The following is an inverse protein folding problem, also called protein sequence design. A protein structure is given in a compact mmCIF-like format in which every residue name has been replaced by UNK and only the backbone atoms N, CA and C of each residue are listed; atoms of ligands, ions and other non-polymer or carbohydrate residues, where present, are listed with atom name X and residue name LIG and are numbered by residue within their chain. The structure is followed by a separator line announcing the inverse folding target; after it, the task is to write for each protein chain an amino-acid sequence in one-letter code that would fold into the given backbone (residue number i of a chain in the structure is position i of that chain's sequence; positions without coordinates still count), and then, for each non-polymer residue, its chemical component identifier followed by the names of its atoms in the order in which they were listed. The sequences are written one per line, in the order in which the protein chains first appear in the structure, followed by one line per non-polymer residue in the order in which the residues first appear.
data_IF_852105241907
#
_entry.id   IF_852105241907
#
_cell.length_a   1.000
_cell.length_b   1.000
_cell.length_c   1.000
_cell.angle_alpha   90.00
_cell.angle_beta   90.00
_cell.angle_gamma   90.00
#
_symmetry.space_group_name_H-M   'P 1'
#
loop_
_entity.id
_entity.type
_entity.pdbx_description
1 polymer ?
#
# COMPACT_ATOMS: atom_id res chain seq x y z
N UNK A 1 -63.84 -19.11 -20.13
CA UNK A 1 -62.52 -18.91 -20.66
C UNK A 1 -61.63 -17.69 -20.09
N UNK A 2 -61.91 -16.59 -20.08
CA UNK A 2 -61.21 -15.58 -19.69
C UNK A 2 -60.42 -15.60 -18.25
N UNK A 3 -61.41 -16.41 -17.17
CA UNK A 3 -60.42 -16.85 -16.06
C UNK A 3 -59.38 -17.80 -16.08
N UNK A 4 -58.93 -18.58 -16.54
CA UNK A 4 -57.95 -19.30 -17.23
C UNK A 4 -56.98 -18.84 -17.59
N UNK A 5 -57.18 -18.11 -18.32
CA UNK A 5 -56.09 -17.15 -19.16
C UNK A 5 -55.27 -16.17 -18.23
N UNK A 6 -56.31 -15.80 -16.93
CA UNK A 6 -55.60 -14.78 -16.08
C UNK A 6 -54.43 -15.69 -15.43
N UNK A 7 -55.22 -16.88 -14.81
CA UNK A 7 -54.01 -17.85 -14.27
C UNK A 7 -52.68 -18.29 -14.73
N UNK A 8 -52.70 -18.62 -15.61
CA UNK A 8 -51.75 -18.95 -16.72
C UNK A 8 -51.10 -17.76 -17.07
N UNK A 9 -51.06 -16.52 -17.00
CA UNK A 9 -50.53 -15.32 -16.95
C UNK A 9 -49.91 -14.72 -15.51
N UNK A 10 -50.55 -14.70 -14.91
CA UNK A 10 -49.98 -14.49 -13.40
C UNK A 10 -49.30 -15.84 -12.86
N UNK A 11 -49.51 -17.12 -13.15
CA UNK A 11 -48.09 -18.49 -13.29
C UNK A 11 -46.97 -17.84 -13.93
N UNK A 12 -47.27 -17.29 -15.46
CA UNK A 12 -45.74 -17.21 -15.91
C UNK A 12 -44.92 -16.15 -15.78
N UNK A 13 -45.79 -14.74 -14.74
CA UNK A 13 -45.20 -13.61 -13.81
C UNK A 13 -44.43 -14.03 -12.73
N UNK A 14 -45.01 -15.32 -12.12
CA UNK A 14 -44.19 -15.90 -10.89
C UNK A 14 -43.03 -16.36 -11.35
N UNK A 15 -42.64 -17.48 -12.65
CA UNK A 15 -42.13 -17.82 -13.23
C UNK A 15 -40.42 -17.32 -13.72
N UNK A 16 -40.50 -15.46 -13.65
CA UNK A 16 -39.74 -14.77 -14.22
C UNK A 16 -38.71 -14.37 -12.96
N UNK A 17 -39.26 -14.45 -12.12
CA UNK A 17 -38.69 -14.16 -10.58
C UNK A 17 -37.76 -15.16 -10.32
N UNK A 18 -37.38 -15.82 -10.52
CA UNK A 18 -36.55 -17.51 -10.22
C UNK A 18 -35.45 -17.18 -11.12
N UNK A 19 -35.28 -16.53 -12.05
CA UNK A 19 -34.28 -16.94 -12.91
C UNK A 19 -32.92 -15.60 -12.43
N UNK A 20 -33.32 -14.92 -11.19
CA UNK A 20 -32.41 -13.74 -10.77
C UNK A 20 -31.73 -14.57 -9.55
N UNK A 21 -31.47 -15.85 -9.16
CA UNK A 21 -30.57 -16.50 -8.40
C UNK A 21 -28.85 -16.08 -9.24
N UNK A 22 -28.53 -14.71 -8.68
CA UNK A 22 -27.23 -14.21 -9.23
C UNK A 22 -25.95 -15.62 -8.67
N UNK A 23 -25.26 -16.11 -9.11
CA UNK A 23 -24.41 -16.78 -8.17
C UNK A 23 -23.91 -16.14 -7.79
N UNK A 24 -23.79 -16.37 -6.64
CA UNK A 24 -22.96 -15.68 -5.00
C UNK A 24 -21.48 -16.16 -5.62
N UNK A 25 -20.47 -14.66 -5.58
CA UNK A 25 -19.47 -15.39 -5.83
C UNK A 25 -18.84 -16.16 -4.83
N UNK A 26 -17.93 -17.37 -5.54
CA UNK A 26 -17.06 -17.95 -5.02
C UNK A 26 -15.73 -17.50 -4.16
N UNK A 27 -15.66 -17.23 -2.88
CA UNK A 27 -14.74 -16.58 -2.03
C UNK A 27 -13.73 -18.08 -1.91
N UNK A 28 -12.38 -16.84 -1.70
CA UNK A 28 -11.52 -17.28 -1.02
C UNK A 28 -11.46 -16.47 0.69
N UNK A 29 -11.43 -17.69 1.18
CA UNK A 29 -11.40 -16.82 2.78
C UNK A 29 -10.10 -17.26 3.67
N UNK A 30 -9.67 -16.95 4.60
CA UNK A 30 -8.60 -17.58 5.84
C UNK A 30 -8.14 -16.41 6.81
N UNK A 31 -7.36 -16.91 7.43
CA UNK A 31 -6.55 -16.19 8.80
C UNK A 31 -4.99 -16.12 7.54
N UNK A 32 -4.59 -14.90 8.24
CA UNK A 32 -3.45 -14.54 7.71
C UNK A 32 -2.09 -14.87 9.15
N UNK A 33 -1.79 -15.59 9.22
CA UNK A 33 -0.98 -15.51 11.10
C UNK A 33 0.82 -15.77 10.67
N UNK A 34 1.47 -15.08 12.01
CA UNK A 34 2.86 -15.39 12.07
C UNK A 34 3.17 -16.66 11.95
N UNK A 35 4.19 -17.03 10.95
CA UNK A 35 4.69 -18.58 11.09
C UNK A 35 5.05 -19.19 11.74
N UNK A 36 6.09 -17.80 13.03
CA UNK A 36 6.61 -18.58 14.46
C UNK A 36 5.55 -18.57 15.67
N UNK A 37 5.23 -17.83 15.63
CA UNK A 37 4.18 -17.43 17.05
C UNK A 37 2.73 -17.67 16.49
N UNK A 38 2.38 -17.87 14.83
CA UNK A 38 0.55 -17.86 15.07
C UNK A 38 0.27 -16.60 15.51
N UNK A 39 0.36 -15.87 15.70
CA UNK A 39 -0.16 -14.72 15.68
C UNK A 39 -1.03 -14.05 14.68
N UNK A 40 -2.18 -13.53 14.80
CA UNK A 40 -2.84 -12.95 13.57
C UNK A 40 -2.22 -11.98 12.99
N UNK A 41 -1.90 -11.28 11.61
CA UNK A 41 -1.63 -10.62 11.18
C UNK A 41 -1.98 -9.32 10.36
N UNK A 42 -2.78 -8.44 11.07
CA UNK A 42 -3.77 -7.70 11.07
C UNK A 42 -3.39 -6.71 9.63
N UNK A 43 -4.20 -6.26 8.84
CA UNK A 43 -4.37 -5.21 7.66
C UNK A 43 -2.98 -5.72 6.85
N UNK A 44 -3.06 -7.15 6.04
CA UNK A 44 -2.07 -7.79 5.30
C UNK A 44 -2.77 -7.74 3.90
N UNK A 45 -1.89 -7.13 2.87
CA UNK A 45 -2.45 -7.18 1.55
C UNK A 45 -2.59 -8.58 1.12
N UNK A 46 -3.74 -8.92 0.28
CA UNK A 46 -4.35 -9.94 0.03
C UNK A 46 -4.85 -9.64 -1.29
N UNK A 47 -4.21 -10.24 -2.76
CA UNK A 47 -4.34 -10.11 -4.31
C UNK A 47 -4.36 -10.80 -4.49
N UNK A 48 -4.88 -11.27 -5.85
CA UNK A 48 -5.13 -12.23 -7.11
C UNK A 48 -4.21 -11.03 -8.26
N UNK A 49 -2.89 -11.68 -8.55
CA UNK A 49 -2.16 -11.17 -9.36
C UNK A 49 -2.49 -10.80 -10.59
N UNK A 50 -3.89 -11.86 -11.49
CA UNK A 50 -4.25 -11.83 -12.55
C UNK A 50 -5.46 -11.26 -12.92
N UNK A 51 -6.12 -11.28 -11.56
CA UNK A 51 -7.37 -10.60 -11.65
C UNK A 51 -6.91 -9.02 -11.09
N UNK A 52 -6.35 -8.53 -10.36
CA UNK A 52 -5.83 -7.29 -10.08
C UNK A 52 -7.42 -7.26 -8.40
N UNK A 53 -7.31 -7.72 -7.89
CA UNK A 53 -8.58 -7.55 -7.07
C UNK A 53 -7.87 -7.74 -5.52
N UNK A 54 -8.17 -7.74 -5.05
CA UNK A 54 -7.67 -7.85 -3.49
C UNK A 54 -8.53 -7.50 -2.40
N UNK A 55 -7.80 -7.92 -1.05
CA UNK A 55 -8.33 -6.99 0.45
C UNK A 55 -7.94 -7.03 1.08
N UNK A 56 -7.99 -6.49 2.51
CA UNK A 56 -6.51 -6.33 3.53
C UNK A 56 -7.63 -7.31 4.64
N UNK A 57 -6.68 -8.01 5.42
CA UNK A 57 -7.13 -8.89 6.34
C UNK A 57 -7.32 -7.59 7.50
N UNK A 58 -8.30 -7.90 8.26
CA UNK A 58 -8.99 -7.14 9.54
C UNK A 58 -8.52 -7.45 10.47
N UNK A 59 -8.70 -6.58 11.74
CA UNK A 59 -7.38 -6.62 12.80
C UNK A 59 -7.01 -7.72 13.63
N UNK A 60 -7.97 -9.16 13.20
CA UNK A 60 -7.56 -10.44 13.13
C UNK A 60 -7.42 -11.54 12.36
N UNK A 61 -6.68 -11.07 11.82
CA UNK A 61 -5.62 -11.37 10.09
C UNK A 61 -6.72 -11.86 9.61
N UNK A 62 -8.28 -11.94 9.42
CA UNK A 62 -8.86 -12.81 8.53
C UNK A 62 -8.90 -11.91 7.06
N UNK A 63 -9.23 -12.13 6.00
CA UNK A 63 -9.80 -11.65 4.82
C UNK A 63 -10.43 -12.51 4.38
N UNK A 64 -10.96 -11.75 3.26
CA UNK A 64 -12.01 -12.66 2.19
C UNK A 64 -11.86 -11.85 1.10
N UNK A 65 -12.01 -12.35 0.05
CA UNK A 65 -12.26 -11.71 -1.53
C UNK A 65 -12.40 -12.64 -2.33
N UNK A 66 -13.01 -12.31 -3.98
CA UNK A 66 -13.19 -13.37 -4.63
C UNK A 66 -12.68 -13.92 -5.36
N UNK A 67 -13.02 -15.30 -5.76
CA UNK A 67 -11.66 -16.43 -6.64
C UNK A 67 -11.82 -15.99 -7.67
N UNK A 68 -10.59 -16.50 -8.52
CA UNK A 68 -10.36 -16.20 -9.78
C UNK A 68 -11.20 -16.61 -10.90
N UNK A 69 -11.90 -15.93 -11.50
CA UNK A 69 -12.23 -16.15 -12.57
C UNK A 69 -12.13 -15.97 -14.29
N UNK A 70 -11.20 -15.39 -14.25
CA UNK A 70 -10.67 -15.08 -15.97
C UNK A 70 -9.54 -16.05 -15.94
N UNK A 71 -8.71 -16.70 -15.37
CA UNK A 71 -7.88 -17.82 -15.62
C UNK A 71 -8.24 -19.26 -14.78
N UNK A 72 -7.75 -20.43 -15.14
CA UNK A 72 -7.86 -21.64 -14.13
C UNK A 72 -7.28 -21.75 -13.11
N UNK A 73 -5.90 -20.97 -12.89
CA UNK A 73 -5.15 -20.12 -11.41
C UNK A 73 -4.78 -19.11 -11.65
N UNK A 74 -4.85 -18.47 -10.45
CA UNK A 74 -3.76 -17.21 -10.07
C UNK A 74 -3.22 -17.18 -8.96
N UNK A 75 -2.09 -16.14 -8.68
CA UNK A 75 -1.56 -16.06 -7.91
C UNK A 75 -1.85 -15.03 -6.50
N UNK A 76 -2.41 -16.25 -5.17
CA UNK A 76 -2.93 -15.11 -4.25
C UNK A 76 -1.70 -14.27 -3.90
N UNK A 77 -1.33 -13.13 -3.97
CA UNK A 77 -0.46 -12.47 -3.09
C UNK A 77 -0.55 -12.16 -2.03
N UNK A 78 0.82 -12.17 -1.06
CA UNK A 78 0.43 -12.09 0.46
C UNK A 78 1.31 -11.32 0.62
N UNK A 79 1.49 -10.02 1.68
CA UNK A 79 2.48 -9.05 1.82
C UNK A 79 2.07 -8.60 3.14
N UNK A 80 2.38 -8.87 4.37
CA UNK A 80 2.54 -8.31 5.43
C UNK A 80 3.71 -7.69 5.82
N UNK A 81 3.97 -6.70 6.72
CA UNK A 81 4.48 -5.63 6.95
C UNK A 81 5.51 -5.98 8.10
N UNK A 82 7.07 -6.33 7.81
CA UNK A 82 7.91 -6.90 8.34
C UNK A 82 8.16 -9.00 7.86
N UNK A 83 7.14 -9.04 7.29
CA UNK A 83 7.74 -10.37 6.31
C UNK A 83 7.83 -10.77 5.30
N UNK A 84 8.29 -12.12 4.81
CA UNK A 84 8.84 -12.16 3.17
C UNK A 84 7.10 -12.25 2.44
N UNK A 85 7.22 -12.23 1.53
CA UNK A 85 6.11 -11.74 0.41
C UNK A 85 6.06 -13.46 0.25
N UNK A 86 5.30 -13.56 -0.40
CA UNK A 86 4.37 -15.16 -0.63
C UNK A 86 3.11 -14.64 -1.76
N UNK A 87 3.36 -16.26 -2.00
CA UNK A 87 2.49 -16.47 -3.66
C UNK A 87 2.05 -17.89 -3.30
N UNK A 88 0.80 -17.80 -2.99
CA UNK A 88 -0.34 -19.36 -3.59
C UNK A 88 -0.60 -19.32 -4.60
N UNK A 89 -0.72 -20.87 -4.93
CA UNK A 89 -1.41 -20.81 -6.14
C UNK A 89 -3.04 -21.20 -5.88
N UNK A 90 -3.97 -20.66 -6.48
CA UNK A 90 -5.72 -20.65 -5.90
C UNK A 90 -6.16 -21.09 -7.57
N UNK A 91 -7.45 -22.23 -7.64
CA UNK A 91 -7.81 -22.28 -8.83
C UNK A 91 -9.20 -21.57 -8.78
N UNK A 92 -9.88 -21.26 -10.22
CA UNK A 92 -11.02 -20.72 -10.92
C UNK A 92 -12.08 -21.70 -9.88
N UNK A 93 -13.42 -20.92 -9.55
CA UNK A 93 -14.34 -21.53 -9.29
C UNK A 93 -14.05 -22.74 -7.90
N UNK A 94 -12.97 -22.85 -7.39
CA UNK A 94 -13.20 -23.29 -6.09
C UNK A 94 -13.07 -22.63 -4.82
N UNK A 95 -14.16 -22.39 -3.42
CA UNK A 95 -13.96 -21.96 -2.41
C UNK A 95 -13.42 -22.22 -1.83
N UNK A 96 -12.41 -21.59 -0.82
CA UNK A 96 -11.70 -22.22 -0.24
C UNK A 96 -11.89 -21.66 0.95
N UNK A 97 -12.46 -21.75 1.87
CA UNK A 97 -13.24 -21.05 3.09
C UNK A 97 -11.97 -22.03 4.12
N UNK A 98 -11.36 -20.75 5.11
CA UNK A 98 -10.67 -21.36 6.34
C UNK A 98 -8.83 -21.89 5.81
N UNK A 99 -9.26 -20.80 4.67
CA UNK A 99 -7.06 -20.91 4.08
C UNK A 99 -5.99 -20.47 5.59
N UNK A 100 -5.08 -21.30 6.19
CA UNK A 100 -4.45 -20.55 6.49
C UNK A 100 -2.98 -20.51 6.27
N UNK A 101 -2.70 -18.94 6.22
CA UNK A 101 -1.45 -18.73 5.34
C UNK A 101 -0.36 -17.94 6.69
N UNK A 102 0.89 -18.67 6.99
CA UNK A 102 1.46 -18.56 7.71
C UNK A 102 2.97 -17.89 6.92
N UNK A 103 2.98 -16.62 6.97
CA UNK A 103 3.88 -16.08 6.75
C UNK A 103 5.12 -16.11 8.08
N UNK A 104 6.26 -16.64 6.98
CA UNK A 104 7.93 -16.29 7.86
C UNK A 104 8.14 -14.55 7.61
N UNK A 105 8.90 -14.55 9.29
CA UNK A 105 9.31 -12.92 9.38
C UNK A 105 10.38 -12.65 7.88
N UNK A 106 10.53 -11.70 7.75
CA UNK A 106 11.68 -11.20 7.05
C UNK A 106 12.98 -10.97 7.90
N UNK A 107 14.03 -11.51 7.94
CA UNK A 107 15.12 -11.68 9.11
C UNK A 107 15.91 -10.04 8.61
N UNK A 108 15.40 -9.21 9.50
CA UNK A 108 16.59 -7.87 9.60
C UNK A 108 17.32 -7.80 10.04
N UNK A 109 18.77 -7.46 9.37
CA UNK A 109 20.16 -7.36 10.17
C UNK A 109 20.12 -6.05 10.73
N UNK A 110 19.39 -5.65 11.77
CA UNK A 110 19.64 -4.38 12.30
C UNK A 110 21.05 -4.01 12.80
N UNK A 111 21.76 -3.28 11.60
CA UNK A 111 22.59 -3.00 12.29
C UNK A 111 22.58 -2.24 13.38
N UNK A 112 23.63 -2.41 14.08
CA UNK A 112 23.68 -1.50 15.88
C UNK A 112 24.37 -0.94 15.43
N UNK A 113 23.94 0.72 15.39
CA UNK A 113 24.62 2.29 15.57
C UNK A 113 24.94 1.80 16.94
N UNK A 114 26.13 1.88 17.74
CA UNK A 114 26.61 2.14 18.33
C UNK A 114 27.02 3.98 18.55
N UNK A 115 25.72 4.28 19.32
CA UNK A 115 25.69 5.68 19.06
C UNK A 115 26.84 6.35 19.89
N UNK A 116 28.29 6.37 19.79
CA UNK A 116 29.36 7.30 20.16
C UNK A 116 28.83 8.60 20.16
N UNK A 117 28.89 9.05 22.06
CA UNK A 117 28.48 10.19 22.27
C UNK A 117 28.55 11.43 21.47
N UNK A 118 28.52 11.52 20.17
CA UNK A 118 28.55 13.02 19.33
C UNK A 118 27.38 13.68 19.46
N UNK A 119 27.31 15.37 19.34
CA UNK A 119 26.49 16.07 18.92
C UNK A 119 25.92 15.85 18.02
N UNK A 120 24.60 15.42 18.32
CA UNK A 120 23.65 15.13 17.17
C UNK A 120 22.76 16.35 16.58
N UNK A 121 22.86 16.41 15.26
CA UNK A 121 22.01 17.47 14.44
C UNK A 121 20.93 17.39 13.83
N UNK A 122 19.77 18.11 14.01
CA UNK A 122 18.64 17.69 12.94
C UNK A 122 19.03 18.12 11.48
N UNK A 123 18.63 17.09 10.31
CA UNK A 123 19.16 17.11 9.08
C UNK A 123 17.59 16.75 8.16
N UNK A 124 16.94 17.81 7.35
CA UNK A 124 16.18 17.90 6.27
C UNK A 124 16.41 17.24 5.28
N UNK A 125 16.44 15.94 4.95
CA UNK A 125 16.57 15.53 3.48
C UNK A 125 14.89 15.21 3.00
N UNK A 126 15.03 15.27 1.31
CA UNK A 126 13.57 15.01 0.62
C UNK A 126 13.25 16.39 0.15
N UNK A 127 11.66 16.22 -0.49
CA UNK A 127 11.24 17.56 -0.72
C UNK A 127 11.46 18.66 0.10
N UNK A 128 11.39 20.07 -0.47
CA UNK A 128 12.41 21.14 0.27
C UNK A 128 10.58 22.22 -0.09
N UNK A 129 10.11 21.85 -1.37
CA UNK A 129 9.11 22.92 -1.69
C UNK A 129 8.14 23.36 -0.77
N UNK A 130 7.85 24.86 -0.73
CA UNK A 130 6.73 25.26 0.36
C UNK A 130 5.13 25.24 -0.42
N UNK A 131 4.73 25.16 -1.90
CA UNK A 131 4.09 24.97 -2.47
C UNK A 131 4.24 23.19 -3.55
N UNK A 132 2.85 22.71 -3.97
CA UNK A 132 3.04 21.69 -4.99
C UNK A 132 2.74 22.12 -6.06
N UNK A 133 3.17 20.77 -6.96
CA UNK A 133 3.66 21.35 -8.41
C UNK A 133 2.09 20.90 -8.92
N UNK A 134 2.00 20.68 -9.86
CA UNK A 134 0.24 20.45 -10.73
C UNK A 134 0.42 19.14 -10.76
N UNK A 135 -0.48 18.42 -10.32
CA UNK A 135 -0.79 16.98 -10.73
C UNK A 135 -1.57 16.43 -9.53
N UNK A 136 -1.79 14.85 -9.70
CA UNK A 136 -2.34 14.42 -8.79
C UNK A 136 -1.28 12.69 -8.15
N UNK A 137 -1.20 12.49 -6.93
CA UNK A 137 -0.64 11.16 -7.13
C UNK A 137 -1.64 10.28 -5.59
N UNK A 138 -2.05 9.54 -6.28
CA UNK A 138 -3.57 8.61 -5.56
C UNK A 138 -3.30 7.42 -5.90
N UNK A 139 -3.51 6.38 -5.13
CA UNK A 139 -3.47 4.94 -5.13
C UNK A 139 -5.13 4.22 -4.73
N UNK A 140 -4.69 2.91 -4.98
CA UNK A 140 -5.96 1.85 -4.66
C UNK A 140 -5.52 1.25 -3.17
N UNK A 141 -6.73 0.96 -2.42
CA UNK A 141 -6.16 0.20 -1.34
C UNK A 141 -5.10 -0.78 -1.73
N UNK A 142 -4.08 -1.03 -1.15
CA UNK A 142 -2.72 -2.22 -1.47
C UNK A 142 -1.85 -1.18 -2.04
N UNK A 143 -2.04 -0.09 -2.55
CA UNK A 143 -0.71 -0.25 -3.29
C UNK A 143 -0.03 0.82 -2.55
N UNK A 144 0.64 1.06 -3.02
CA UNK A 144 1.99 2.07 -2.34
C UNK A 144 2.68 2.93 -3.48
N UNK A 145 3.02 4.56 -2.59
CA UNK A 145 4.09 5.53 -3.28
C UNK A 145 4.98 5.64 -2.27
N UNK A 146 6.33 5.27 -2.82
CA UNK A 146 7.47 5.84 -1.81
C UNK A 146 8.63 6.78 -2.90
N UNK A 147 9.30 7.73 -1.88
CA UNK A 147 9.55 8.64 -2.19
C UNK A 147 11.63 8.20 -2.07
N UNK A 148 12.20 8.05 -2.99
CA UNK A 148 13.79 8.05 -2.33
C UNK A 148 14.33 9.23 -1.85
N UNK A 149 14.72 9.17 -0.42
CA UNK A 149 15.11 10.14 0.49
C UNK A 149 16.53 10.20 0.27
N UNK A 150 17.43 10.24 -0.79
CA UNK A 150 19.07 10.23 -0.64
C UNK A 150 19.16 11.38 -0.10
N UNK A 151 20.35 10.21 0.59
CA UNK A 151 21.94 11.42 1.27
C UNK A 151 22.03 12.33 0.50
N UNK A 152 21.69 13.09 -0.46
CA UNK A 152 22.80 14.11 -1.53
C UNK A 152 23.99 14.63 -0.91
N UNK A 153 23.84 14.79 0.63
CA UNK A 153 25.03 15.71 1.28
C UNK A 153 26.03 14.72 2.09
N UNK A 154 26.24 13.65 1.41
CA UNK A 154 27.08 12.56 2.02
C UNK A 154 27.14 12.75 3.72
N UNK A 155 26.20 12.32 4.53
CA UNK A 155 26.41 12.81 5.53
C UNK A 155 26.43 11.68 6.63
N UNK A 156 27.11 11.31 7.44
CA UNK A 156 26.45 10.27 8.46
C UNK A 156 25.39 10.29 9.25
N UNK A 157 24.60 9.30 8.56
CA UNK A 157 23.22 9.26 9.37
C UNK A 157 22.97 8.94 10.80
N UNK A 158 21.88 9.35 11.07
CA UNK A 158 21.52 8.45 12.54
C UNK A 158 20.51 8.13 12.24
N UNK A 159 19.90 8.23 13.55
CA UNK A 159 18.08 7.86 13.75
C UNK A 159 17.15 8.86 12.62
N UNK A 160 16.33 7.84 11.80
CA UNK A 160 15.08 8.64 11.05
C UNK A 160 13.87 9.34 12.57
N UNK A 161 13.79 10.48 12.54
CA UNK A 161 13.20 11.29 13.81
C UNK A 161 11.61 11.26 13.30
N UNK A 162 11.24 11.82 11.93
CA UNK A 162 10.18 11.96 11.75
C UNK A 162 10.00 11.82 10.05
N UNK A 163 8.84 11.65 9.47
CA UNK A 163 8.74 11.86 7.76
C UNK A 163 7.28 12.59 7.93
N UNK A 164 7.38 13.16 6.71
CA UNK A 164 5.87 14.02 6.26
C UNK A 164 6.11 13.88 5.00
N UNK A 165 4.46 13.92 4.86
CA UNK A 165 3.64 13.90 3.17
C UNK A 165 2.80 15.67 3.24
N UNK A 166 2.86 15.69 1.84
CA UNK A 166 2.43 16.78 1.56
C UNK A 166 0.91 16.27 1.18
N UNK A 167 -0.36 15.86 2.12
CA UNK A 167 -1.68 15.89 1.70
C UNK A 167 -2.26 17.16 0.81
N UNK A 168 -2.91 16.63 -0.44
CA UNK A 168 -3.66 17.56 -0.95
C UNK A 168 -4.95 17.31 -0.66
N UNK A 169 -5.60 18.79 -1.05
CA UNK A 169 -6.69 19.33 -0.50
C UNK A 169 -8.13 18.49 -0.81
N UNK A 170 -7.86 17.73 -1.82
CA UNK A 170 -8.70 16.70 -2.55
C UNK A 170 -8.32 15.58 -2.03
N UNK A 171 -9.83 14.38 -1.93
CA UNK A 171 -9.33 12.84 -1.85
C UNK A 171 -10.10 12.66 -0.28
N UNK A 172 -9.66 11.91 0.44
CA UNK A 172 -9.90 11.82 1.98
C UNK A 172 -8.76 11.80 2.57
N UNK A 173 -8.34 12.84 3.29
CA UNK A 173 -7.22 13.37 4.35
C UNK A 173 -7.13 11.83 5.40
N UNK A 174 -8.81 11.83 6.24
CA UNK A 174 -8.80 11.50 7.21
C UNK A 174 -8.77 9.72 7.34
N UNK A 175 -8.75 9.14 6.40
CA UNK A 175 -8.97 7.92 5.81
C UNK A 175 -7.32 7.42 6.27
N UNK A 176 -7.88 6.18 6.85
CA UNK A 176 -5.93 5.96 7.36
C UNK A 176 -5.00 5.29 6.48
N UNK A 177 -3.72 5.85 6.37
CA UNK A 177 -2.83 4.87 5.47
C UNK A 177 -1.43 4.39 6.54
N UNK A 178 -1.02 3.86 5.84
CA UNK A 178 0.46 3.26 6.39
C UNK A 178 1.56 3.43 6.38
N UNK A 179 2.82 3.92 6.74
CA UNK A 179 3.83 4.26 6.65
C UNK A 179 4.72 3.56 6.62
N UNK A 180 5.63 3.83 5.47
CA UNK A 180 6.32 2.21 5.29
C UNK A 180 7.83 3.07 5.19
N UNK A 181 8.73 2.44 5.33
CA UNK A 181 10.19 2.69 5.15
C UNK A 181 11.32 1.59 4.88
N UNK A 182 11.54 1.97 3.57
CA UNK A 182 12.58 1.01 3.00
C UNK A 182 14.07 1.03 2.36
N UNK A 183 14.65 0.01 2.51
CA UNK A 183 15.98 0.12 1.73
C UNK A 183 15.68 -0.11 -0.11
N UNK A 184 16.49 0.64 -0.35
CA UNK A 184 16.68 0.65 -1.69
C UNK A 184 17.66 -0.30 -2.18
N UNK A 185 17.30 -1.75 -1.73
CA UNK A 185 18.31 -2.98 -2.23
C UNK A 185 17.26 -4.03 -2.80
N UNK A 186 16.30 -3.29 -3.69
CA UNK A 186 15.48 -4.23 -4.80
C UNK A 186 16.22 -4.33 -5.77
N UNK A 187 15.16 -4.78 -7.16
CA UNK A 187 16.03 -4.63 -8.29
C UNK A 187 16.03 -3.59 -8.84
N UNK A 188 16.91 -2.70 -9.42
CA UNK A 188 17.43 -1.35 -9.86
C UNK A 188 17.05 -0.41 -8.91
N UNK A 189 17.36 -0.77 -7.55
CA UNK A 189 17.61 -0.49 -6.64
C UNK A 189 16.01 0.49 -5.96
N UNK A 190 14.84 -0.90 -6.29
CA UNK A 190 13.85 -0.27 -6.06
C UNK A 190 13.59 -0.34 -4.71
N UNK A 191 12.66 0.17 -3.76
CA UNK A 191 12.26 -0.26 -2.59
C UNK A 191 11.29 -1.85 -2.23
N UNK A 192 12.92 -2.45 -1.03
CA UNK A 192 12.45 -3.83 -1.00
C UNK A 192 12.29 -4.25 0.34
N UNK A 193 13.59 -4.53 1.39
CA UNK A 193 13.78 -4.62 2.35
C UNK A 193 13.05 -3.44 3.41
N UNK A 194 11.51 -3.38 4.37
CA UNK A 194 11.29 -2.80 5.21
C UNK A 194 11.68 -2.62 6.56
N UNK A 195 12.37 -1.29 6.72
CA UNK A 195 13.14 -1.27 7.65
C UNK A 195 12.16 -0.70 9.04
N UNK A 196 11.30 -0.07 8.82
CA UNK A 196 10.30 0.00 9.55
C UNK A 196 9.57 -1.22 10.13
N UNK A 197 9.43 -2.16 11.29
CA UNK A 197 8.73 -3.02 11.44
C UNK A 197 7.30 -3.06 12.13
N UNK A 198 7.41 -1.92 12.56
CA UNK A 198 5.89 -1.40 13.03
C UNK A 198 5.06 -0.94 12.40
N UNK A 199 3.38 -1.36 13.05
CA UNK A 199 2.55 -1.02 12.32
C UNK A 199 2.18 0.36 12.39
N UNK A 200 2.53 1.48 11.61
CA UNK A 200 2.42 2.61 11.80
C UNK A 200 1.18 3.30 10.97
N UNK A 201 0.08 2.89 11.47
CA UNK A 201 -1.38 3.45 10.62
C UNK A 201 -1.64 5.21 11.35
N UNK A 202 -1.46 6.10 10.60
CA UNK A 202 -1.82 7.26 10.58
C UNK A 202 -3.37 7.69 9.79
N UNK A 203 -3.67 9.42 10.17
CA UNK A 203 -4.61 9.76 9.30
C UNK A 203 -4.68 11.31 9.63
N UNK A 204 -4.61 11.85 8.35
CA UNK A 204 -4.07 13.11 8.25
C UNK A 204 -5.36 14.19 9.06
N UNK A 205 -5.08 15.03 9.71
CA UNK A 205 -6.76 16.23 9.89
C UNK A 205 -7.46 16.70 8.95
N UNK A 206 -6.33 17.18 8.06
CA UNK A 206 -6.70 17.84 6.67
C UNK A 206 -5.93 17.68 5.28
N UNK A 207 -6.56 18.03 4.36
CA UNK A 207 -5.91 18.64 3.11
C UNK A 207 -4.66 19.45 3.04
N UNK A 208 -4.13 20.01 2.02
CA UNK A 208 -3.85 21.26 1.48
C UNK A 208 -2.21 21.44 2.38
N UNK A 209 -1.80 20.55 2.92
CA UNK A 209 -0.87 20.93 3.82
C UNK A 209 0.32 19.65 4.44
N UNK A 210 1.40 20.02 4.52
CA UNK A 210 2.48 18.77 5.27
C UNK A 210 1.67 17.90 6.34
N UNK A 211 1.83 16.69 6.58
CA UNK A 211 1.27 16.15 7.74
C UNK A 211 2.76 15.08 8.08
N UNK A 212 3.19 15.80 9.38
CA UNK A 212 4.43 14.94 9.81
C UNK A 212 4.20 13.55 10.82
N UNK A 213 4.70 12.88 10.69
CA UNK A 213 4.52 11.81 11.05
C UNK A 213 6.01 11.14 12.48
N UNK A 214 5.60 11.33 13.69
CA UNK A 214 6.69 10.99 14.15
C UNK A 214 7.22 9.85 14.74
N UNK A 215 8.48 9.69 14.51
CA UNK A 215 8.87 7.71 13.91
C UNK A 215 10.14 7.99 15.40
N UNK A 216 10.45 8.72 15.72
CA UNK A 216 11.54 8.94 17.18
C UNK A 216 10.88 7.72 17.71
N UNK A 217 10.26 7.03 18.38
CA UNK A 217 9.84 5.73 19.53
C UNK A 217 10.49 4.35 18.63
N UNK A 218 10.42 4.31 17.13
CA UNK A 218 11.05 3.19 16.81
C UNK A 218 12.56 3.13 16.28
N UNK A 219 13.51 4.00 16.63
CA UNK A 219 14.98 4.03 16.49
C UNK A 219 15.40 3.53 15.35
N UNK A 220 14.60 4.23 14.05
CA UNK A 220 15.00 3.64 12.86
C UNK A 220 16.24 4.09 12.38
N UNK A 221 16.84 3.27 12.45
CA UNK A 221 18.59 4.08 11.71
C UNK A 221 18.40 3.79 9.79
N UNK A 222 18.85 5.31 9.54
CA UNK A 222 18.99 5.64 8.06
C UNK A 222 19.77 5.01 7.13
N UNK A 223 19.83 4.41 6.54
CA UNK A 223 20.84 3.81 5.71
C UNK A 223 21.79 4.74 5.06
N UNK A 224 23.10 4.47 4.79
CA UNK A 224 24.17 5.59 4.41
C UNK A 224 23.85 6.96 2.96
N UNK A 225 23.39 5.72 2.29
CA UNK A 225 23.05 5.73 0.46
C UNK A 225 21.75 6.69 0.74
N UNK A 226 20.64 6.87 1.95
CA UNK A 226 19.36 6.84 1.78
C UNK A 226 18.55 5.79 1.84
N UNK A 227 17.19 6.26 2.24
CA UNK A 227 16.04 5.04 1.85
C UNK A 227 14.70 6.01 1.24
N UNK A 228 13.84 4.79 1.40
CA UNK A 228 12.57 4.93 0.94
C UNK A 228 11.26 5.18 1.79
N UNK A 229 10.64 6.56 1.68
CA UNK A 229 9.56 6.67 2.67
C UNK A 229 8.24 6.49 1.76
N UNK A 230 7.31 5.93 2.27
CA UNK A 230 6.19 5.26 1.47
C UNK A 230 4.82 5.70 2.48
N UNK A 231 3.97 6.17 1.47
CA UNK A 231 2.38 5.66 1.61
C UNK A 231 2.04 4.76 1.06
N UNK A 232 1.38 4.00 2.21
CA UNK A 232 0.86 2.42 1.62
C UNK A 232 -0.98 2.79 1.92
N UNK A 233 -1.78 3.25 1.21
CA UNK A 233 -3.00 3.14 1.13
C UNK A 233 -3.68 1.50 1.65
N UNK A 234 -4.83 1.97 2.72
CA UNK A 234 -5.34 0.61 3.68
C UNK A 234 -6.79 1.52 3.72
N UNK A 235 -7.33 -0.03 3.60
CA UNK A 235 -8.63 -0.05 4.03
C UNK A 235 -8.64 -0.99 5.27
N UNK A 236 -9.62 -0.60 6.25
CA UNK A 236 -9.25 -1.57 7.15
C UNK A 236 -11.44 -2.12 7.25
N UNK A 237 -10.83 -3.39 7.48
CA UNK A 237 -12.13 -4.03 7.24
C UNK A 237 -12.31 -5.44 5.90
N UNK A 238 -13.13 -6.35 6.03
CA UNK A 238 -13.03 -7.09 4.73
C UNK A 238 -14.08 -6.56 3.12
N UNK A 239 -13.56 -5.44 2.90
CA UNK A 239 -13.47 -4.82 1.74
C UNK A 239 -12.87 -5.19 0.33
N UNK A 240 -13.58 -5.74 -0.50
CA UNK A 240 -12.58 -5.93 -1.92
C UNK A 240 -12.72 -4.28 -2.76
N UNK A 241 -11.29 -4.54 -3.26
CA UNK A 241 -11.34 -3.44 -4.19
C UNK A 241 -10.66 -4.47 -5.53
N UNK A 242 -10.77 -3.14 -7.04
CA UNK A 242 -9.99 -3.58 -7.89
C UNK A 242 -8.48 -2.51 -7.93
N UNK A 243 -7.81 -2.51 -8.53
CA UNK A 243 -6.84 -1.81 -9.14
C UNK A 243 -6.69 -1.13 -10.60
N UNK A 244 -7.95 -1.62 -10.99
CA UNK A 244 -7.86 -1.23 -12.40
C UNK A 244 -8.67 0.25 -13.14
N UNK A 245 -7.81 0.85 -13.29
CA UNK A 245 -8.29 2.47 -13.36
C UNK A 245 -9.22 2.58 -14.19
N UNK A 246 -9.30 2.17 -15.15
CA UNK A 246 -9.98 2.02 -16.29
C UNK A 246 -11.95 1.77 -15.90
N UNK A 247 -11.86 1.36 -15.07
CA UNK A 247 -13.11 0.85 -14.08
C UNK A 247 -14.36 2.35 -14.03
N UNK A 248 -15.70 2.05 -14.88
CA UNK A 248 -15.96 3.38 -14.84
C UNK A 248 -16.62 3.42 -13.53
N UNK A 249 -16.61 2.64 -12.71
CA UNK A 249 -16.90 3.04 -10.99
C UNK A 249 -15.99 3.17 -10.16
N UNK A 250 -14.81 3.59 -10.68
CA UNK A 250 -13.46 4.13 -10.40
C UNK A 250 -13.89 5.66 -9.23
N UNK A 251 -13.79 4.91 -8.12
CA UNK A 251 -14.12 6.44 -6.90
C UNK A 251 -12.71 6.86 -6.15
N UNK A 252 -12.26 8.03 -6.19
CA UNK A 252 -10.90 8.30 -5.56
C UNK A 252 -10.98 7.34 -4.38
N UNK A 253 -9.63 7.02 -4.16
CA UNK A 253 -9.75 6.06 -2.52
C UNK A 253 -8.71 6.86 -1.87
N UNK A 254 -9.16 7.18 -0.40
CA UNK A 254 -7.47 7.47 0.35
C UNK A 254 -7.33 9.28 0.31
N UNK A 255 -5.97 9.15 0.88
CA UNK A 255 -5.08 10.30 0.16
C UNK A 255 -4.79 10.39 -1.03
N UNK A 256 -4.99 12.34 -1.42
CA UNK A 256 -4.16 12.40 -2.54
C UNK A 256 -2.96 13.05 -2.18
N UNK A 257 -2.28 12.35 -2.63
CA UNK A 257 -0.39 13.21 -2.78
C UNK A 257 0.18 14.19 -3.51
N UNK A 258 0.58 15.46 -3.21
CA UNK A 258 0.95 16.27 -4.39
C UNK A 258 2.32 15.94 -5.02
N UNK A 259 2.28 16.25 -6.15
CA UNK A 259 3.76 16.16 -6.87
C UNK A 259 4.68 17.27 -6.51
N UNK A 260 6.26 17.10 -6.69
CA UNK A 260 7.15 18.51 -6.80
C UNK A 260 7.92 18.22 -8.06
N UNK A 261 8.81 19.24 -8.53
CA UNK A 261 9.27 19.17 -9.78
C UNK A 261 10.75 19.69 -9.09
N UNK A 262 11.26 19.99 -8.12
CA UNK A 262 12.53 20.05 -7.73
C UNK A 262 13.58 19.40 -7.84
N UNK A 263 13.35 17.81 -8.15
CA UNK A 263 14.61 17.00 -8.68
C UNK A 263 14.47 16.74 -10.09
N UNK A 264 15.59 16.66 -10.57
CA UNK A 264 15.48 16.04 -12.27
C UNK A 264 15.75 14.86 -12.40
N UNK A 265 15.95 14.22 -11.65
CA UNK A 265 15.36 12.64 -12.00
C UNK A 265 14.17 12.01 -11.25
N UNK A 266 13.92 11.03 -11.74
CA UNK A 266 12.81 10.57 -10.88
C UNK A 266 13.46 10.04 -9.37
N UNK A 267 12.85 10.08 -8.19
CA UNK A 267 12.42 9.49 -6.91
C UNK A 267 11.73 8.90 -6.51
N UNK A 268 10.35 8.85 -7.10
CA UNK A 268 9.11 8.27 -6.64
C UNK A 268 8.77 6.87 -7.26
N UNK A 269 8.79 5.73 -6.82
CA UNK A 269 8.59 4.50 -7.58
C UNK A 269 7.12 4.35 -6.72
N UNK A 270 5.95 3.41 -7.61
CA UNK A 270 4.73 3.34 -7.08
C UNK A 270 4.36 1.89 -6.95
N UNK A 271 4.06 1.48 -6.56
CA UNK A 271 3.56 -0.23 -5.93
C UNK A 271 2.60 -0.36 -6.45
N UNK A 272 2.15 -1.42 -7.53
CA UNK A 272 0.69 -1.67 -7.45
C UNK A 272 0.78 -3.65 -6.90
N UNK A 273 -0.33 -3.85 -6.97
CA UNK A 273 -0.48 -5.54 -6.50
C UNK A 273 -0.24 -6.45 -7.93
N UNK A 274 -0.46 -5.69 -8.59
CA UNK A 274 -0.23 -6.73 -10.36
C UNK A 274 0.79 -6.40 -10.92
N UNK A 275 1.64 -5.33 -10.62
CA UNK A 275 2.79 -5.31 -11.07
C UNK A 275 4.38 -4.94 -10.38
N UNK A 276 4.18 -4.79 -9.00
CA UNK A 276 5.21 -4.55 -8.01
C UNK A 276 5.50 -2.77 -8.44
N UNK A 277 6.64 -2.95 -7.74
CA UNK A 277 7.35 -1.75 -7.91
C UNK A 277 7.41 -1.44 -9.54
N UNK A 278 7.23 -0.22 -9.74
CA UNK A 278 8.03 0.66 -10.88
C UNK A 278 8.34 2.22 -10.60
N UNK A 279 8.97 2.68 -11.16
CA UNK A 279 9.88 3.97 -11.30
C UNK A 279 8.62 4.61 -11.78
N UNK A 280 8.50 6.25 -10.74
CA UNK A 280 7.61 6.74 -11.74
C UNK A 280 8.26 7.61 -12.92
N UNK A 281 8.50 7.71 -14.11
CA UNK A 281 8.95 8.17 -15.18
C UNK A 281 8.50 9.34 -16.12
N UNK A 282 7.08 9.67 -15.34
CA UNK A 282 5.85 10.83 -16.06
C UNK A 282 6.78 12.36 -16.10
N UNK A 283 6.90 13.01 -16.68
CA UNK A 283 7.46 14.29 -16.67
C UNK A 283 6.34 15.41 -17.02
N UNK A 284 5.92 16.47 -16.78
CA UNK A 284 5.82 17.94 -16.86
C UNK A 284 5.91 18.14 -18.78
N UNK A 285 4.94 18.90 -19.19
CA UNK A 285 5.30 19.55 -20.80
C UNK A 285 6.84 20.18 -20.74
N UNK A 286 7.32 20.08 -19.66
CA UNK A 286 8.45 21.18 -19.30
C UNK A 286 10.17 20.04 -19.16
N UNK A 287 9.49 18.97 -19.05
CA UNK A 287 10.33 17.86 -18.75
C UNK A 287 10.85 17.41 -17.83
N UNK A 288 9.90 18.25 -16.83
CA UNK A 288 10.49 18.42 -15.06
C UNK A 288 10.09 16.59 -14.36
N UNK A 289 10.81 15.99 -13.27
CA UNK A 289 10.05 14.64 -13.40
C UNK A 289 9.32 14.79 -12.46
N UNK A 290 8.17 13.94 -12.21
CA UNK A 290 6.95 13.76 -11.35
C UNK A 290 7.59 13.53 -9.63
N UNK A 291 7.72 13.57 -8.62
CA UNK A 291 7.87 13.37 -7.86
C UNK A 291 7.41 13.36 -6.39
N UNK A 292 6.93 12.43 -5.52
CA UNK A 292 6.29 12.87 -4.58
C UNK A 292 6.56 14.06 -3.45
N UNK A 293 5.91 14.65 -3.10
CA UNK A 293 6.42 15.83 -2.06
C UNK A 293 6.25 14.47 -0.44
N UNK A 294 7.72 14.10 -0.32
CA UNK A 294 7.57 13.57 0.59
C UNK A 294 8.96 13.66 1.51
N UNK A 295 9.45 14.19 2.28
CA UNK A 295 10.64 14.74 3.31
C UNK A 295 10.35 13.45 4.65
N UNK A 296 11.69 13.85 5.15
CA UNK A 296 12.43 12.85 6.65
C UNK A 296 13.54 13.98 7.31
N UNK A 297 13.08 14.00 8.10
CA UNK A 297 14.24 14.57 9.37
C UNK A 297 15.17 13.52 9.86
N UNK A 298 16.40 13.40 9.91
CA UNK A 298 16.95 12.15 10.20
C UNK A 298 18.28 13.36 11.68
N UNK A 299 18.58 12.31 12.36
CA UNK A 299 20.05 12.86 12.92
C UNK A 299 21.14 12.37 11.40
N UNK A 300 22.21 13.77 12.20
CA UNK A 300 23.23 13.81 11.59
C UNK A 300 24.41 13.61 12.76
N UNK A 301 25.36 12.62 12.24
CA UNK A 301 26.23 12.71 13.49
C UNK A 301 27.34 13.52 12.81
N UNK A 302 27.86 14.36 13.80
CA UNK A 302 28.99 15.10 13.68
C UNK A 302 30.25 14.26 14.48
N UNK A 303 31.27 14.17 13.02
CA UNK A 303 32.58 13.75 13.81
C UNK A 303 33.23 14.42 14.61
#
# INVERSE_FOLDING_TARGET
MYKSLLYFALFLCGLSNLAKAQNAPVLLAGHIVDKDTKEPLPFTSVSLREEQTGALSNEFGVFQLPAPTKNEQDSLVVMALGYKHMAILVKRGQPQANLVIEVPRMAIALSSVVVKGGKVKNLGLGATASRPGEGLLQGQPGSQCAFFVKNDKNKKLGNIRSVSFYIGENGFPREPFRVRIYKPDGNYNAPNTDILTQNVVVSAPAGGQWYTVDLTPYNIVAPEEGFFVAMEWIVSGDKFFKTDFMDENYTPFGQIMRPTFEFKESRTWNYTISRGWNLLTMANGQGQRYNAMIKAEVDMIKE
#
